data_IF_019159001711
#
_entry.id   IF_019159001711
#
_cell.length_a   1.000
_cell.length_b   1.000
_cell.length_c   1.000
_cell.angle_alpha   90.00
_cell.angle_beta   90.00
_cell.angle_gamma   90.00
#
_symmetry.space_group_name_H-M   'P 1'
#
loop_
_entity.id
_entity.type
_entity.pdbx_description
1 polymer ?
#
# COMPACT_ATOMS: atom_id res chain seq x y z
N UNK A 1 15.06 -15.99 2.82
CA UNK A 1 15.26 -15.41 4.56
C UNK A 1 13.99 -14.73 4.91
N UNK A 2 13.21 -13.81 3.82
CA UNK A 2 12.23 -13.22 3.65
C UNK A 2 10.56 -14.01 4.44
N UNK A 3 10.55 -14.81 3.54
CA UNK A 3 9.30 -15.42 3.35
C UNK A 3 9.40 -16.24 4.67
N UNK A 4 10.55 -16.99 5.38
CA UNK A 4 10.15 -17.40 6.68
C UNK A 4 9.97 -16.06 7.64
N UNK A 5 10.30 -15.22 7.44
CA UNK A 5 9.92 -14.12 8.97
C UNK A 5 8.93 -13.41 8.44
N UNK A 6 7.75 -13.63 6.99
CA UNK A 6 6.88 -13.09 6.96
C UNK A 6 5.67 -14.58 7.58
N UNK A 7 6.05 -15.61 7.22
CA UNK A 7 5.02 -16.75 7.97
C UNK A 7 5.54 -16.41 9.72
N UNK A 8 6.17 -16.19 10.35
CA UNK A 8 6.52 -16.31 11.22
C UNK A 8 5.51 -15.07 12.32
N UNK A 9 5.39 -14.17 11.51
CA UNK A 9 5.21 -12.59 12.08
C UNK A 9 3.46 -12.66 11.55
N UNK A 10 3.23 -13.68 10.64
CA UNK A 10 1.55 -13.64 10.23
C UNK A 10 1.19 -14.12 11.59
N UNK A 11 1.99 -15.40 12.45
CA UNK A 11 0.84 -15.81 13.21
C UNK A 11 1.11 -15.12 14.19
N UNK A 12 1.43 -13.83 14.67
CA UNK A 12 1.78 -13.03 16.00
C UNK A 12 0.84 -11.56 15.45
N UNK A 13 0.73 -11.42 14.58
CA UNK A 13 0.06 -9.74 14.12
C UNK A 13 -1.00 -10.50 12.74
N UNK A 14 -1.84 -9.22 13.30
CA UNK A 14 -3.02 -9.77 12.30
C UNK A 14 -3.03 -8.53 11.33
N UNK A 15 -1.68 -7.98 11.38
CA UNK A 15 -1.65 -6.83 9.86
C UNK A 15 0.01 -6.87 9.41
N UNK A 16 0.34 -7.48 8.46
CA UNK A 16 1.74 -6.76 7.75
C UNK A 16 1.65 -6.12 6.77
N UNK A 17 2.68 -5.23 6.78
CA UNK A 17 3.35 -4.30 6.13
C UNK A 17 4.49 -4.66 5.49
N UNK A 18 4.97 -4.60 4.56
CA UNK A 18 6.29 -4.63 3.79
C UNK A 18 6.73 -3.51 2.94
N UNK A 19 8.04 -3.07 3.15
CA UNK A 19 8.60 -1.72 2.63
C UNK A 19 8.90 -2.44 1.38
N UNK A 20 9.01 -2.29 0.12
CA UNK A 20 9.91 -2.57 -0.49
C UNK A 20 11.07 -1.61 -1.04
N UNK A 21 11.70 -1.97 -0.29
CA UNK A 21 13.56 -1.76 -0.61
C UNK A 21 14.63 -1.75 -1.46
N UNK A 22 13.79 -3.29 -2.18
CA UNK A 22 14.68 -3.68 -3.39
C UNK A 22 13.47 -4.29 -4.34
N UNK A 23 13.81 -4.67 -5.62
CA UNK A 23 13.07 -5.81 -6.69
C UNK A 23 12.78 -6.74 -6.30
N UNK A 24 13.91 -7.66 -5.31
CA UNK A 24 13.72 -8.61 -4.59
C UNK A 24 12.92 -8.91 -3.82
N UNK A 25 12.35 -7.81 -2.80
CA UNK A 25 11.75 -7.68 -1.69
C UNK A 25 10.34 -7.32 -2.15
N UNK A 26 10.64 -6.72 -3.03
CA UNK A 26 8.58 -6.50 -3.85
C UNK A 26 8.57 -7.45 -4.44
N UNK A 27 9.17 -8.42 -5.02
CA UNK A 27 8.34 -9.17 -5.90
C UNK A 27 8.37 -10.16 -4.73
N UNK A 28 9.10 -10.63 -3.70
CA UNK A 28 8.45 -11.89 -2.65
C UNK A 28 7.44 -11.46 -2.05
N UNK A 29 7.29 -10.24 -1.91
CA UNK A 29 6.09 -9.49 -1.24
C UNK A 29 4.81 -9.69 -1.65
N UNK A 30 4.85 -9.20 -3.04
CA UNK A 30 3.47 -9.38 -4.07
C UNK A 30 3.27 -10.92 -4.23
N UNK A 31 3.92 -11.77 -4.29
CA UNK A 31 3.59 -13.18 -4.66
C UNK A 31 3.42 -13.87 -3.20
N UNK A 32 3.61 -13.28 -1.91
CA UNK A 32 3.12 -13.88 -0.37
C UNK A 32 1.70 -13.70 0.14
N UNK A 33 0.57 -14.21 -0.14
CA UNK A 33 -0.54 -14.50 0.25
C UNK A 33 -0.61 -13.54 2.19
N UNK A 34 0.34 -13.56 3.07
CA UNK A 34 0.58 -13.56 4.16
C UNK A 34 0.41 -11.93 4.68
N UNK A 35 1.21 -11.15 3.02
CA UNK A 35 1.49 -9.68 2.98
C UNK A 35 0.38 -8.84 2.69
N UNK A 36 -0.37 -8.46 3.51
CA UNK A 36 -1.53 -7.67 3.60
C UNK A 36 -1.16 -6.08 2.44
N UNK A 37 -0.45 -5.49 2.89
CA UNK A 37 0.26 -4.22 2.52
C UNK A 37 1.47 -4.27 1.68
N UNK A 38 1.72 -3.79 0.77
CA UNK A 38 3.13 -3.60 0.19
C UNK A 38 3.45 -2.16 0.07
N UNK A 39 4.38 -1.34 0.65
CA UNK A 39 4.72 0.23 0.57
C UNK A 39 5.58 0.07 -0.61
N UNK A 40 4.94 -0.01 -1.90
CA UNK A 40 6.41 0.05 -3.09
C UNK A 40 6.75 2.09 -2.80
N UNK A 41 7.98 2.79 -3.17
CA UNK A 41 8.29 3.52 -2.94
C UNK A 41 7.81 4.21 -4.87
N UNK A 42 7.71 5.28 -4.63
CA UNK A 42 7.43 6.03 -5.66
C UNK A 42 8.52 6.72 -5.88
N UNK A 43 9.62 6.16 -6.61
CA UNK A 43 10.71 6.40 -7.31
C UNK A 43 10.73 5.94 -9.12
N UNK A 44 10.48 7.43 -10.06
CA UNK A 44 11.01 7.22 -11.13
C UNK A 44 11.71 6.11 -11.22
N UNK A 45 13.02 6.16 -11.06
CA UNK A 45 14.23 4.99 -11.33
C UNK A 45 13.34 3.66 -10.82
N UNK A 46 12.46 3.44 -9.78
CA UNK A 46 12.11 2.14 -9.59
C UNK A 46 10.42 2.53 -9.72
N UNK A 47 10.24 1.88 -10.57
CA UNK A 47 8.65 1.45 -11.53
C UNK A 47 8.14 0.41 -10.53
N UNK A 48 7.01 -0.03 -10.36
CA UNK A 48 6.27 -0.43 -10.13
C UNK A 48 6.29 -1.50 -11.13
N UNK A 49 7.00 -2.94 -11.13
CA UNK A 49 6.12 -3.80 -12.31
C UNK A 49 5.03 -4.45 -12.47
N UNK A 50 5.14 -4.94 -13.79
CA UNK A 50 3.29 -5.54 -14.18
C UNK A 50 3.61 -6.71 -13.81
N UNK A 51 4.46 -7.40 -13.20
CA UNK A 51 4.48 -8.67 -12.75
C UNK A 51 3.99 -8.77 -11.36
N UNK A 52 4.89 -7.61 -10.67
CA UNK A 52 4.45 -7.22 -8.80
C UNK A 52 3.29 -7.28 -9.17
N UNK A 53 2.60 -6.02 -9.90
CA UNK A 53 0.94 -5.77 -9.75
C UNK A 53 -0.21 -7.18 -10.04
N UNK A 54 0.33 -7.70 -10.89
CA UNK A 54 -0.29 -9.60 -11.20
C UNK A 54 -0.25 -10.12 -10.32
N UNK A 55 0.58 -10.46 -9.44
CA UNK A 55 1.03 -11.15 -8.27
C UNK A 55 0.09 -10.35 -6.92
N UNK A 56 0.37 -8.90 -6.89
CA UNK A 56 -0.09 -8.71 -5.76
C UNK A 56 -2.26 -8.57 -5.87
N UNK A 57 -2.70 -8.51 -6.99
CA UNK A 57 -3.40 -8.63 -7.60
C UNK A 57 -4.56 -10.50 -7.15
N UNK A 58 -3.56 -11.49 -7.52
CA UNK A 58 -3.43 -12.41 -7.50
C UNK A 58 -3.67 -13.54 -6.17
N UNK A 59 -2.85 -12.76 -5.35
CA UNK A 59 -2.62 -12.97 -3.50
C UNK A 59 -3.08 -11.95 -2.88
N UNK A 60 -4.48 -10.91 -3.64
CA UNK A 60 -5.02 -10.20 -2.71
C UNK A 60 -3.76 -9.10 -1.72
N UNK A 61 -3.15 -8.96 -2.18
CA UNK A 61 -1.59 -7.78 -1.63
C UNK A 61 -2.24 -6.35 -2.65
N UNK A 62 -2.34 -5.67 -1.04
CA UNK A 62 -2.68 -3.92 -0.90
C UNK A 62 -1.33 -3.00 -1.71
N UNK A 63 -1.66 -2.24 -2.30
CA UNK A 63 -0.65 -1.32 -2.68
C UNK A 63 -0.46 -0.10 -1.98
N UNK A 64 0.31 0.47 -1.39
CA UNK A 64 0.64 1.66 -0.84
C UNK A 64 1.36 2.18 -0.99
N UNK A 65 0.41 3.48 -0.93
CA UNK A 65 0.90 4.71 -1.35
C UNK A 65 1.91 6.37 -0.12
N UNK A 66 2.31 6.53 0.09
CA UNK A 66 3.30 7.34 0.65
C UNK A 66 2.90 8.78 0.70
N UNK A 67 1.87 9.39 1.18
CA UNK A 67 1.98 11.13 0.49
C UNK A 67 2.61 11.84 1.33
N UNK A 68 3.11 11.89 2.31
CA UNK A 68 4.40 12.55 3.42
C UNK A 68 4.79 13.43 1.89
N UNK A 69 5.79 13.19 1.18
CA UNK A 69 6.81 13.56 -0.09
C UNK A 69 5.79 14.73 -1.01
N UNK A 70 4.82 14.85 -0.90
CA UNK A 70 3.92 15.96 -1.04
C UNK A 70 4.18 17.24 -0.28
N UNK A 71 4.55 17.20 1.15
CA UNK A 71 4.29 17.98 2.19
C UNK A 71 5.81 18.42 2.33
N UNK A 72 6.83 17.54 1.96
CA UNK A 72 8.34 17.25 2.54
C UNK A 72 9.27 17.89 1.11
N UNK A 73 8.70 17.27 0.15
CA UNK A 73 9.44 17.23 -1.12
C UNK A 73 9.53 18.76 -1.73
N UNK A 74 9.93 19.74 -2.32
CA UNK A 74 10.13 20.57 -3.35
C UNK A 74 10.44 20.26 -4.30
N UNK A 75 10.55 21.99 -5.62
CA UNK A 75 10.48 21.87 -6.39
C UNK A 75 10.54 20.19 -7.17
N UNK A 76 12.15 20.40 -8.59
CA UNK A 76 11.69 18.92 -9.07
C UNK A 76 11.93 17.39 -8.22
N UNK A 77 11.94 16.98 -7.08
CA UNK A 77 12.13 15.92 -6.35
C UNK A 77 10.54 16.07 -6.46
N UNK A 78 9.70 16.95 -5.82
CA UNK A 78 7.99 16.52 -5.92
C UNK A 78 7.51 16.16 -6.65
N UNK A 79 8.11 17.24 -8.00
CA UNK A 79 6.89 16.46 -9.17
C UNK A 79 7.78 15.45 -9.85
N UNK A 80 8.57 15.20 -9.56
CA UNK A 80 9.33 13.56 -9.71
C UNK A 80 8.60 12.66 -9.53
N UNK A 81 8.72 12.77 -7.88
CA UNK A 81 7.84 11.99 -7.05
C UNK A 81 6.02 11.93 -8.00
N UNK A 82 5.82 12.86 -8.26
CA UNK A 82 4.69 12.78 -8.60
C UNK A 82 4.28 12.33 -10.06
N UNK A 83 5.06 12.02 -10.52
CA UNK A 83 5.40 11.40 -11.36
C UNK A 83 5.19 9.94 -11.32
N UNK A 84 6.07 9.70 -10.83
CA UNK A 84 6.17 8.22 -10.24
C UNK A 84 5.07 7.60 -9.89
N UNK A 85 4.40 8.19 -8.53
CA UNK A 85 3.09 8.00 -7.89
C UNK A 85 1.84 7.63 -8.83
N UNK A 86 1.78 8.87 -10.01
CA UNK A 86 0.40 8.75 -11.17
C UNK A 86 0.75 7.79 -11.97
N UNK A 87 1.91 7.29 -12.47
CA UNK A 87 1.91 5.90 -13.44
C UNK A 87 1.87 4.83 -12.27
N UNK A 88 2.35 4.68 -10.92
CA UNK A 88 2.07 3.92 -10.00
C UNK A 88 0.39 3.45 -9.86
N UNK A 89 -0.29 4.87 -9.65
CA UNK A 89 -1.98 5.02 -9.68
C UNK A 89 -2.57 4.01 -10.64
N UNK A 90 -1.83 4.46 -11.96
CA UNK A 90 -2.60 3.71 -13.31
C UNK A 90 -2.61 2.76 -13.43
N UNK A 91 -1.33 2.14 -12.80
CA UNK A 91 -1.06 0.26 -12.81
C UNK A 91 -1.86 -0.16 -11.75
N UNK A 92 -1.90 0.28 -10.52
CA UNK A 92 -3.04 -0.04 -9.72
C UNK A 92 -4.31 0.21 -10.16
N UNK A 93 -5.12 1.07 -10.70
CA UNK A 93 -5.82 1.07 -11.92
C UNK A 93 -6.21 -0.15 -12.11
N UNK A 94 -5.05 0.18 -13.48
CA UNK A 94 -5.37 -1.38 -14.76
C UNK A 94 -5.47 -2.81 -13.90
N UNK A 95 -5.00 -2.95 -13.06
CA UNK A 95 -4.62 -4.45 -12.57
C UNK A 95 -5.85 -4.46 -11.17
N UNK A 96 -6.66 -3.68 -10.87
CA UNK A 96 -8.00 -3.38 -10.31
C UNK A 96 -7.61 -3.89 -8.92
N UNK A 97 -6.75 -3.29 -8.66
CA UNK A 97 -5.72 -3.34 -7.21
C UNK A 97 -6.20 -2.20 -6.11
N UNK A 98 -6.37 -2.47 -5.35
CA UNK A 98 -6.83 -1.61 -3.55
C UNK A 98 -6.06 -0.73 -3.23
N UNK A 99 -5.78 0.43 -4.34
CA UNK A 99 -4.56 1.31 -2.74
C UNK A 99 -4.94 1.72 -1.63
N UNK A 100 -3.95 1.82 -0.86
CA UNK A 100 -3.99 2.20 0.49
C UNK A 100 -3.01 3.73 0.74
N UNK A 101 -3.49 4.54 1.01
CA UNK A 101 -2.67 5.50 1.00
C UNK A 101 -2.25 6.06 2.75
N UNK A 102 -0.93 6.60 2.95
CA UNK A 102 -0.74 6.97 4.42
C UNK A 102 0.27 8.35 4.17
N UNK A 103 0.58 9.04 5.67
CA UNK A 103 1.32 9.72 5.37
C UNK A 103 2.72 9.54 6.00
N UNK A 104 2.71 8.02 6.54
CA UNK A 104 4.05 7.98 7.03
C UNK A 104 4.58 8.68 8.68
N UNK A 105 3.53 8.88 9.14
CA UNK A 105 4.47 10.00 10.43
C UNK A 105 5.15 9.26 11.15
N UNK A 106 6.39 10.12 11.50
CA UNK A 106 7.16 9.95 12.46
C UNK A 106 7.08 10.32 14.00
N UNK A 107 6.40 11.67 13.43
CA UNK A 107 6.40 12.57 14.60
C UNK A 107 4.85 12.76 14.80
N UNK A 108 4.31 13.42 15.89
CA UNK A 108 3.19 14.36 15.83
C UNK A 108 2.28 15.51 15.05
N UNK A 109 4.04 15.52 14.69
CA UNK A 109 3.79 16.93 13.44
C UNK A 109 3.34 16.61 12.12
N UNK A 110 3.49 15.19 11.44
CA UNK A 110 3.54 14.56 10.37
C UNK A 110 1.89 14.11 10.48
N UNK A 111 1.26 14.09 11.51
CA UNK A 111 -0.09 13.81 11.59
C UNK A 111 -1.02 15.13 10.40
N UNK A 112 -2.32 14.43 10.00
CA UNK A 112 -3.21 15.06 9.55
C UNK A 112 -4.46 14.90 9.50
N UNK A 113 -5.07 15.50 10.05
CA UNK A 113 -7.11 15.06 9.71
C UNK A 113 -7.21 14.06 8.56
N UNK A 114 -8.01 13.39 8.35
CA UNK A 114 -8.51 12.05 7.16
C UNK A 114 -8.89 13.09 6.59
N UNK A 115 -9.62 14.38 6.36
CA UNK A 115 -10.05 14.91 5.52
C UNK A 115 -8.65 15.89 4.46
N UNK A 116 -7.94 16.71 4.88
CA UNK A 116 -6.73 17.03 4.18
C UNK A 116 -6.03 15.81 3.77
N UNK A 117 -5.78 14.67 3.88
CA UNK A 117 -4.85 13.18 3.75
C UNK A 117 -5.80 13.44 2.44
N UNK A 118 -7.04 12.99 2.70
CA UNK A 118 -7.86 13.05 1.45
C UNK A 118 -7.91 14.16 0.11
N UNK A 119 -7.65 15.20 0.55
CA UNK A 119 -7.60 16.31 -0.37
C UNK A 119 -6.33 16.27 -0.78
N UNK A 120 -4.95 15.88 -0.02
CA UNK A 120 -3.88 15.78 -0.61
C UNK A 120 -4.02 14.78 -1.82
N UNK A 121 -4.38 13.52 -1.33
CA UNK A 121 -4.48 12.36 -2.25
C UNK A 121 -5.42 12.71 -4.04
N UNK A 122 -6.38 13.40 -3.65
CA UNK A 122 -7.06 14.30 -4.66
C UNK A 122 -6.46 14.73 -6.21
N UNK A 123 -5.35 15.85 -4.91
CA UNK A 123 -4.32 16.68 -5.76
C UNK A 123 -3.18 16.00 -6.10
N UNK A 124 -2.93 14.55 -5.75
CA UNK A 124 -2.11 13.47 -6.42
C UNK A 124 -2.75 12.54 -8.11
N UNK A 125 -4.01 12.93 -7.91
CA UNK A 125 -4.76 12.22 -9.06
C UNK A 125 -5.54 11.08 -8.84
N UNK A 126 -5.66 11.07 -7.05
CA UNK A 126 -6.90 9.75 -6.87
C UNK A 126 -8.31 10.41 -7.15
N UNK A 127 -9.29 9.81 -7.37
CA UNK A 127 -10.56 10.13 -7.26
C UNK A 127 -11.17 10.17 -5.76
N UNK A 128 -11.97 11.07 -5.38
CA UNK A 128 -12.56 11.36 -3.80
C UNK A 128 -12.89 10.04 -3.15
N UNK A 129 -13.38 9.33 -3.89
CA UNK A 129 -14.36 8.20 -3.44
C UNK A 129 -13.28 6.84 -3.31
N UNK A 130 -12.00 7.06 -4.35
CA UNK A 130 -10.64 5.82 -4.45
C UNK A 130 -10.02 6.80 -2.89
N UNK A 131 -10.14 7.44 -2.97
CA UNK A 131 -8.79 8.42 -2.02
C UNK A 131 -9.49 7.91 -0.91
N UNK A 132 -11.20 8.37 -0.55
CA UNK A 132 -11.74 7.82 1.06
C UNK A 132 -11.49 6.40 1.64
N UNK A 133 -11.95 5.50 0.25
CA UNK A 133 -11.72 3.90 0.48
C UNK A 133 -10.12 3.33 0.97
N UNK A 134 -9.42 4.38 0.10
CA UNK A 134 -8.09 3.82 0.22
C UNK A 134 -7.74 3.98 1.64
N UNK A 135 -7.84 5.05 2.66
CA UNK A 135 -7.75 5.77 4.00
C UNK A 135 -8.34 4.88 4.96
N UNK A 136 -9.34 4.06 4.37
CA UNK A 136 -10.31 3.34 5.37
C UNK A 136 -9.67 1.98 5.47
N UNK A 137 -8.95 1.92 4.29
CA UNK A 137 -8.54 0.29 3.87
C UNK A 137 -8.02 -0.92 4.85
N UNK A 138 -6.80 0.13 5.62
CA UNK A 138 -5.83 -0.65 6.46
C UNK A 138 -6.97 -1.34 7.54
N UNK A 139 -7.96 -0.37 8.20
CA UNK A 139 -8.80 -0.83 9.10
C UNK A 139 -10.07 -2.01 8.50
N UNK A 140 -10.16 -1.77 7.61
CA UNK A 140 -11.19 -3.23 7.12
C UNK A 140 -10.71 -4.34 6.62
N UNK A 141 -8.61 -4.33 6.55
CA UNK A 141 -8.24 -5.24 6.15
C UNK A 141 -8.04 -6.01 7.52
N UNK A 142 -7.43 -5.40 8.79
CA UNK A 142 -7.63 -5.40 10.07
C UNK A 142 -8.53 -6.07 10.56
N UNK A 143 -10.01 -6.02 10.71
CA UNK A 143 -11.04 -6.39 10.71
C UNK A 143 -11.12 -7.74 10.34
N UNK A 144 -10.64 -8.24 9.13
CA UNK A 144 -10.80 -9.14 7.91
C UNK A 144 -9.74 -10.14 8.62
N UNK A 145 -8.64 -10.04 8.92
CA UNK A 145 -7.50 -11.00 9.53
C UNK A 145 -7.95 -10.90 11.24
N UNK A 146 -8.26 -10.55 11.80
CA UNK A 146 -8.83 -10.26 13.01
C UNK A 146 -10.26 -11.52 13.43
N UNK A 147 -10.69 -12.37 12.20
CA UNK A 147 -11.86 -12.92 11.93
C UNK A 147 -11.23 -14.49 12.03
N UNK A 148 -11.98 -15.57 12.32
CA UNK A 148 -11.40 -16.70 12.06
C UNK A 148 -11.97 -17.46 11.04
N UNK A 149 -10.76 -17.61 10.24
CA UNK A 149 -10.90 -18.72 8.49
C UNK A 149 -10.77 -19.86 8.90
N UNK A 150 -11.57 -20.99 8.42
CA UNK A 150 -11.30 -22.45 8.00
C UNK A 150 -10.36 -22.42 7.18
N UNK A 151 -11.00 -21.66 5.83
CA UNK A 151 -10.67 -21.53 4.54
C UNK A 151 -10.94 -20.20 3.91
N UNK A 152 -10.54 -20.21 2.41
CA UNK A 152 -10.72 -18.91 1.89
C UNK A 152 -12.62 -18.80 1.45
N UNK A 153 -13.22 -17.60 2.71
CA UNK A 153 -14.46 -17.14 1.90
C UNK A 153 -15.28 -18.12 3.50
N UNK A 154 -14.82 -19.24 4.17
CA UNK A 154 -15.51 -19.66 5.07
C UNK A 154 -14.86 -19.03 6.58
N UNK A 155 -15.98 -18.40 7.46
CA UNK A 155 -15.60 -17.65 8.42
C UNK A 155 -16.08 -18.98 9.80
N UNK A 156 -15.85 -18.94 10.70
CA UNK A 156 -16.23 -19.19 12.54
C UNK A 156 -16.69 -18.89 12.43
N UNK A 157 -18.27 -19.06 13.01
CA UNK A 157 -18.71 -17.52 13.84
C UNK A 157 -18.78 -18.63 15.59
#
# INVERSE_FOLDING_TARGET
ALKSRISALRARYPFLVVQGASEEIVRVASEDPNVDLLMHPCDVRRRLAIATARAARQNQVSIGFDLSPMLLLRGSSRSRWMEALSRNLQLVRKFELCPVITMSATSHFDLRPPRDIIALAETAGFEAEEAREALLRPGKLLALNRRKWVGPGVELL
#
